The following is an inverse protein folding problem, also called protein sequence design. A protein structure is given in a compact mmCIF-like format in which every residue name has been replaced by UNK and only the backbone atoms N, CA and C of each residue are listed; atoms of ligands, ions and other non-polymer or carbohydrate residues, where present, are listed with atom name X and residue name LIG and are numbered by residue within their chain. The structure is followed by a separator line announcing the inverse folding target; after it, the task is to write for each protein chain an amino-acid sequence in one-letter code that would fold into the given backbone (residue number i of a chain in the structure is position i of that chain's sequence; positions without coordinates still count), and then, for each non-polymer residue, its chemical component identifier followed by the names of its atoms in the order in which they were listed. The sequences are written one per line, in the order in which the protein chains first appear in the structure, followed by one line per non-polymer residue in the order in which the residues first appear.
data_IF_934503660764
#
_entry.id   IF_934503660764
#
_cell.length_a   1.000
_cell.length_b   1.000
_cell.length_c   1.000
_cell.angle_alpha   90.00
_cell.angle_beta   90.00
_cell.angle_gamma   90.00
#
_symmetry.space_group_name_H-M   'P 1'
#
loop_
_entity.id
_entity.type
_entity.pdbx_description
1 polymer ?
#
# COMPACT_ATOMS: atom_id res chain seq x y z
N UNK A 1 30.89 -16.04 -0.46
CA UNK A 1 28.92 -16.16 -0.75
C UNK A 1 29.18 -17.13 -1.88
N UNK A 2 28.42 -18.11 -1.69
CA UNK A 2 28.16 -18.97 -2.78
C UNK A 2 27.08 -18.43 -3.99
N UNK A 3 27.12 -19.53 -4.59
CA UNK A 3 26.07 -19.10 -6.07
C UNK A 3 24.53 -18.88 -5.53
N UNK A 4 23.92 -19.55 -4.72
CA UNK A 4 22.47 -19.07 -4.30
C UNK A 4 22.85 -18.21 -3.21
N UNK A 5 23.63 -17.56 -2.60
CA UNK A 5 23.74 -15.90 -1.83
C UNK A 5 23.85 -15.23 -3.09
N UNK A 6 24.87 -15.18 -3.60
CA UNK A 6 24.97 -14.39 -5.17
C UNK A 6 23.48 -14.31 -5.83
N UNK A 7 22.83 -14.83 -6.25
CA UNK A 7 21.56 -14.99 -6.70
C UNK A 7 20.75 -14.30 -5.88
N UNK A 8 20.30 -14.68 -4.53
CA UNK A 8 19.47 -14.51 -3.78
C UNK A 8 20.12 -12.56 -3.77
N UNK A 9 20.88 -12.18 -3.32
CA UNK A 9 21.38 -10.65 -3.09
C UNK A 9 21.39 -9.67 -4.49
N UNK A 10 21.70 -10.80 -5.48
CA UNK A 10 21.28 -10.09 -7.35
C UNK A 10 19.31 -9.73 -6.98
N UNK A 11 18.56 -10.67 -6.95
CA UNK A 11 17.34 -10.61 -6.46
C UNK A 11 16.80 -9.14 -5.57
N UNK A 12 17.28 -9.42 -4.63
CA UNK A 12 17.19 -8.16 -3.50
C UNK A 12 17.20 -6.64 -4.07
N UNK A 13 18.91 -6.59 -4.88
CA UNK A 13 19.27 -5.48 -5.31
C UNK A 13 18.44 -5.13 -7.01
N UNK A 14 18.02 -6.15 -7.62
CA UNK A 14 16.81 -5.78 -8.39
C UNK A 14 15.66 -4.98 -8.01
N UNK A 15 15.16 -5.72 -7.20
CA UNK A 15 13.63 -5.06 -6.04
C UNK A 15 13.87 -3.89 -5.80
N UNK A 16 15.38 -3.44 -5.47
CA UNK A 16 15.21 -2.34 -4.58
C UNK A 16 15.59 -0.89 -5.82
N UNK A 17 16.21 -1.59 -6.67
CA UNK A 17 15.62 -0.20 -7.94
C UNK A 17 14.99 -0.23 -8.55
N UNK A 18 14.01 -1.46 -8.78
CA UNK A 18 12.50 -1.19 -9.53
C UNK A 18 11.91 -0.28 -8.27
N UNK A 19 12.14 -0.48 -6.85
CA UNK A 19 11.10 0.37 -6.28
C UNK A 19 11.29 1.66 -5.88
N UNK A 20 12.91 1.74 -6.42
CA UNK A 20 13.62 3.07 -6.47
C UNK A 20 13.96 3.48 -4.84
N UNK A 21 14.04 2.86 -3.84
CA UNK A 21 14.29 3.25 -2.34
C UNK A 21 15.07 2.02 -1.86
N UNK A 22 16.11 2.47 -1.13
CA UNK A 22 16.55 1.33 -0.31
C UNK A 22 16.20 1.16 1.02
N UNK A 23 14.69 1.00 1.39
CA UNK A 23 13.82 0.92 2.80
C UNK A 23 12.18 0.99 2.36
N UNK A 24 11.75 0.02 1.26
CA UNK A 24 10.49 -0.07 0.44
C UNK A 24 9.74 -0.76 1.46
N UNK A 25 8.62 -0.19 1.53
CA UNK A 25 7.86 -0.14 3.00
C UNK A 25 6.39 -0.47 2.28
N UNK A 26 5.13 -0.90 2.70
CA UNK A 26 3.98 -0.95 2.04
C UNK A 26 3.73 0.56 2.82
N UNK A 27 2.74 1.32 1.69
CA UNK A 27 2.58 2.95 2.44
C UNK A 27 0.99 2.58 3.07
N UNK A 28 0.55 1.57 3.58
CA UNK A 28 -0.79 1.46 4.09
C UNK A 28 -0.49 0.92 5.46
N UNK A 29 0.52 0.13 5.37
CA UNK A 29 0.31 -1.03 6.64
C UNK A 29 1.66 -1.21 7.27
N UNK A 30 2.97 -0.79 6.35
CA UNK A 30 4.48 -0.76 7.03
C UNK A 30 5.08 -2.31 6.32
N UNK A 31 4.54 -3.07 6.00
CA UNK A 31 5.36 -4.45 5.61
C UNK A 31 6.51 -3.75 5.03
N UNK A 32 7.33 -4.78 5.43
CA UNK A 32 9.03 -4.35 5.07
C UNK A 32 9.22 -5.36 4.29
N UNK A 33 8.77 -6.51 4.16
CA UNK A 33 9.55 -7.44 3.44
C UNK A 33 9.41 -7.00 1.39
N UNK A 34 10.19 -6.67 1.49
CA UNK A 34 10.25 -6.65 -0.38
C UNK A 34 9.50 -7.42 -1.52
N UNK A 35 9.69 -8.85 -1.02
CA UNK A 35 8.89 -10.11 -1.54
C UNK A 35 7.87 -9.60 -1.78
N UNK A 36 7.22 -8.99 -0.51
CA UNK A 36 5.90 -8.86 -0.33
C UNK A 36 5.42 -7.66 -1.05
N UNK A 37 5.96 -6.85 -1.46
CA UNK A 37 5.60 -5.34 -2.08
C UNK A 37 5.21 -5.00 -3.75
N UNK A 38 4.28 -4.72 -3.81
CA UNK A 38 3.87 -4.13 -5.12
C UNK A 38 3.94 -2.69 -5.78
N UNK A 39 3.77 -2.03 -6.73
CA UNK A 39 3.39 -0.95 -6.93
C UNK A 39 2.21 -1.13 -7.92
N UNK A 40 1.88 -0.15 -7.24
CA UNK A 40 -0.03 -0.03 -6.95
C UNK A 40 -0.11 1.69 -7.66
N UNK A 41 -0.82 1.50 -9.43
CA UNK A 41 -1.08 2.78 -9.84
C UNK A 41 -2.32 3.08 -9.32
N UNK A 42 -2.17 4.57 -8.41
CA UNK A 42 -2.99 4.97 -8.20
C UNK A 42 -4.47 5.19 -8.55
N UNK A 43 -4.17 6.15 -9.81
CA UNK A 43 -5.84 5.86 -11.01
C UNK A 43 -6.09 4.96 -11.89
N UNK A 44 -5.61 3.65 -11.23
CA UNK A 44 -5.90 2.25 -12.54
C UNK A 44 -4.70 2.51 -13.36
N UNK A 45 -3.96 1.17 -13.14
CA UNK A 45 -3.08 1.21 -14.14
C UNK A 45 -3.32 1.84 -15.93
N UNK A 46 -4.73 1.93 -16.06
CA UNK A 46 -4.39 2.22 -17.68
C UNK A 46 -4.57 3.86 -17.75
N UNK A 47 -4.77 4.44 -16.28
CA UNK A 47 -4.88 6.19 -16.18
C UNK A 47 -3.67 7.23 -15.60
N UNK A 48 -3.04 6.37 -15.41
CA UNK A 48 -1.73 7.41 -14.50
C UNK A 48 -0.66 6.81 -14.57
N UNK A 49 0.48 7.07 -14.44
CA UNK A 49 1.73 6.60 -13.71
C UNK A 49 2.28 6.79 -12.49
N UNK A 50 1.18 7.63 -11.64
CA UNK A 50 2.07 7.66 -10.43
C UNK A 50 1.72 6.37 -9.87
N UNK A 51 2.53 5.60 -8.29
CA UNK A 51 2.50 4.54 -8.40
C UNK A 51 2.71 4.61 -6.62
N UNK A 52 2.08 3.79 -5.28
CA UNK A 52 3.01 3.61 -4.44
C UNK A 52 2.88 2.26 -4.27
N UNK A 53 4.02 2.27 -3.00
CA UNK A 53 4.28 0.75 -2.49
C UNK A 53 3.13 0.32 -1.39
N UNK A 54 2.58 -0.89 -1.96
CA UNK A 54 1.74 -1.36 -1.13
C UNK A 54 2.16 -2.82 -1.34
N UNK A 55 1.51 -3.64 0.18
CA UNK A 55 1.76 -5.38 0.21
C UNK A 55 0.90 -5.66 -0.38
N UNK A 56 1.09 -7.04 -1.09
CA UNK A 56 -0.17 -8.20 -1.73
C UNK A 56 -1.83 -7.82 -0.89
N UNK A 57 -1.59 -7.87 -0.06
CA UNK A 57 -2.29 -8.01 0.97
C UNK A 57 -3.43 -6.32 0.37
N UNK A 58 -2.96 -5.49 0.74
CA UNK A 58 -3.55 -3.94 0.26
C UNK A 58 -3.73 -3.88 -0.70
N UNK A 59 -2.75 -4.08 -1.82
CA UNK A 59 -3.24 -4.22 -3.48
C UNK A 59 -4.48 -4.74 -3.68
N UNK A 60 -4.60 -5.62 -3.02
CA UNK A 60 -5.49 -6.66 -3.46
C UNK A 60 -7.11 -5.59 -3.09
N UNK A 61 -6.85 -5.36 -1.89
CA UNK A 61 -7.93 -4.32 -1.38
C UNK A 61 -8.44 -2.98 -2.10
N UNK A 62 -7.38 -2.49 -2.64
CA UNK A 62 -7.27 -1.00 -3.40
C UNK A 62 -7.61 -1.77 -4.93
N UNK A 63 -7.25 -2.68 -5.25
CA UNK A 63 -7.59 -3.50 -6.78
C UNK A 63 -9.58 -4.12 -7.00
N UNK A 64 -9.40 -4.24 -5.87
CA UNK A 64 -11.76 -4.54 -5.68
C UNK A 64 -11.89 -3.41 -5.82
N UNK A 65 -11.60 -2.77 -5.20
CA UNK A 65 -11.91 -1.30 -5.02
C UNK A 65 -12.24 -0.21 -6.19
N UNK A 66 -11.28 -0.86 -7.08
CA UNK A 66 -11.59 -0.30 -8.57
C UNK A 66 -11.81 -0.34 -9.54
N UNK A 67 -12.39 -1.34 -9.18
CA UNK A 67 -13.89 -2.17 -9.90
C UNK A 67 -14.86 -1.63 -10.34
N UNK A 68 -15.58 -0.97 -9.27
CA UNK A 68 -16.36 -0.09 -8.84
C UNK A 68 -16.43 1.13 -9.16
N UNK A 69 -15.49 1.69 -9.68
CA UNK A 69 -14.87 3.15 -10.69
C UNK A 69 -15.98 3.49 -11.64
N UNK A 70 -16.52 4.53 -11.36
CA UNK A 70 -17.39 4.60 -13.09
C UNK A 70 -16.76 4.35 -14.50
N UNK A 71 -17.62 3.47 -15.49
CA UNK A 71 -16.86 3.19 -16.54
C UNK A 71 -16.17 4.44 -17.26
N UNK A 72 -14.90 4.24 -17.99
CA UNK A 72 -14.31 5.02 -18.91
C UNK A 72 -15.17 5.55 -19.92
N UNK A 73 -15.11 7.22 -20.72
CA UNK A 73 -15.91 7.84 -21.25
C UNK A 73 -14.53 8.07 -22.48
N UNK A 74 -14.58 7.69 -23.49
CA UNK A 74 -13.72 7.94 -24.34
C UNK A 74 -13.93 9.38 -24.73
N UNK A 75 -15.05 9.75 -24.89
CA UNK A 75 -15.47 11.17 -25.79
C UNK A 75 -15.23 12.39 -24.29
N UNK A 76 -15.81 11.73 -23.00
CA UNK A 76 -15.09 13.01 -21.90
C UNK A 76 -13.81 13.70 -21.92
N UNK A 77 -13.85 14.73 -20.91
CA UNK A 77 -12.88 14.84 -20.93
C UNK A 77 -11.41 14.37 -19.97
N UNK A 78 -10.75 13.71 -20.80
CA UNK A 78 -9.38 12.73 -20.67
C UNK A 78 -8.81 13.30 -18.95
N UNK A 79 -8.64 14.82 -19.05
CA UNK A 79 -7.78 15.42 -17.95
C UNK A 79 -8.75 15.39 -16.80
N UNK A 80 -10.04 15.73 -16.74
CA UNK A 80 -10.87 15.92 -15.29
C UNK A 80 -11.26 14.08 -14.78
N UNK A 81 -11.03 13.47 -15.93
CA UNK A 81 -11.45 11.54 -15.66
C UNK A 81 -10.47 11.40 -14.80
N UNK A 82 -8.82 11.55 -15.26
CA UNK A 82 -8.01 11.04 -14.81
C UNK A 82 -7.52 11.74 -13.63
N UNK A 83 -7.93 12.72 -13.41
CA UNK A 83 -7.80 13.57 -11.66
C UNK A 83 -8.88 12.79 -11.04
N UNK A 84 -10.51 12.84 -11.28
CA UNK A 84 -10.81 11.90 -10.90
C UNK A 84 -10.53 10.67 -10.22
N UNK A 85 -10.19 10.00 -10.94
CA UNK A 85 -9.76 8.50 -10.67
C UNK A 85 -8.47 8.17 -10.10
N UNK A 86 -7.72 9.54 -9.80
CA UNK A 86 -6.28 9.51 -8.94
C UNK A 86 -7.04 10.00 -7.53
N UNK A 87 -8.03 10.27 -7.59
CA UNK A 87 -8.60 11.30 -6.36
C UNK A 87 -9.47 9.91 -5.04
N UNK A 88 -10.09 9.04 -6.22
CA UNK A 88 -10.54 7.91 -6.01
C UNK A 88 -9.65 7.00 -5.48
N UNK A 89 -8.77 6.64 -6.12
CA UNK A 89 -7.69 5.86 -5.93
C UNK A 89 -7.05 6.37 -4.46
N UNK A 90 -6.82 7.73 -4.24
CA UNK A 90 -6.26 8.43 -3.10
C UNK A 90 -7.29 7.84 -1.97
N UNK A 91 -8.54 8.14 -2.18
CA UNK A 91 -9.66 7.95 -1.07
C UNK A 91 -9.49 6.54 -0.58
N UNK A 92 -9.41 5.32 -1.26
CA UNK A 92 -9.12 4.00 -0.81
C UNK A 92 -7.72 4.16 -0.25
N UNK A 93 -6.88 4.33 -0.54
CA UNK A 93 -5.81 3.81 0.10
C UNK A 93 -5.55 5.00 1.45
N UNK A 94 -6.43 6.03 1.33
CA UNK A 94 -6.48 6.77 3.26
C UNK A 94 -7.53 5.79 3.83
N UNK A 95 -9.06 5.30 3.47
CA UNK A 95 -9.71 4.24 3.81
C UNK A 95 -8.78 3.37 4.48
N UNK A 96 -7.98 2.83 3.80
CA UNK A 96 -7.14 1.77 4.37
C UNK A 96 -6.33 2.58 6.04
N UNK A 97 -5.70 3.46 5.55
CA UNK A 97 -4.98 3.81 6.64
C UNK A 97 -5.75 4.33 7.73
N UNK A 98 -7.09 4.97 7.83
CA UNK A 98 -8.26 4.80 8.78
C UNK A 98 -8.37 4.05 9.39
N UNK A 99 -8.40 3.21 8.78
CA UNK A 99 -8.96 1.79 9.15
C UNK A 99 -7.50 0.65 10.00
N UNK A 100 -6.47 1.45 9.64
CA UNK A 100 -5.04 0.43 10.50
C UNK A 100 -5.23 1.52 11.94
N UNK A 101 -5.05 3.08 11.94
CA UNK A 101 -5.35 4.00 12.66
C UNK A 101 -6.57 3.54 13.93
N UNK A 102 -7.52 2.80 13.47
CA UNK A 102 -8.62 2.86 14.48
C UNK A 102 -8.01 1.43 15.37
N UNK A 103 -7.40 0.74 14.88
CA UNK A 103 -7.14 -1.13 14.90
C UNK A 103 -6.04 -0.50 16.05
N UNK A 104 -4.37 0.31 15.47
CA UNK A 104 -3.59 0.07 16.29
C UNK A 104 -3.94 1.17 17.55
N UNK A 105 -4.58 1.98 17.36
CA UNK A 105 -5.61 3.11 18.83
C UNK A 105 -6.26 1.61 19.58
N UNK A 106 -7.28 0.85 19.02
CA UNK A 106 -7.89 0.74 20.17
C UNK A 106 -6.76 -0.53 20.50
N UNK A 107 -5.54 -1.21 20.12
CA UNK A 107 -5.02 -2.19 20.51
C UNK A 107 -4.19 -1.43 21.76
N UNK A 108 -3.82 -0.42 21.78
CA UNK A 108 -2.72 0.75 22.75
C UNK A 108 -3.91 0.76 23.71
N UNK A 109 -4.83 1.28 23.53
CA UNK A 109 -5.86 1.40 24.43
C UNK A 109 -6.03 0.11 25.71
N UNK A 110 -5.95 -0.82 24.70
CA UNK A 110 -6.50 -2.35 25.66
C UNK A 110 -5.02 -2.81 26.23
N UNK A 111 -4.08 -2.50 25.71
CA UNK A 111 -2.63 -2.90 26.78
C UNK A 111 -2.16 -1.77 28.06
N UNK A 112 -3.58 -0.54 27.43
CA UNK A 112 -2.59 0.25 29.01
C UNK A 112 -3.88 -0.33 29.59
N UNK A 113 -4.78 -0.43 30.08
CA UNK A 113 -5.79 -0.98 30.46
C UNK A 113 -5.60 -2.84 31.03
N UNK A 114 -4.47 -3.53 30.89
CA UNK A 114 -4.27 -4.62 30.98
C UNK A 114 -3.11 -4.08 32.06
N UNK A 115 -1.87 -3.20 31.47
CA UNK A 115 -1.10 -2.93 32.28
C UNK A 115 -1.37 -2.16 33.68
N UNK A 116 -2.22 -1.42 33.58
CA UNK A 116 -3.03 -0.76 34.56
C UNK A 116 -3.31 -1.72 35.64
N UNK A 117 -4.42 -2.65 35.38
CA UNK A 117 -4.66 -4.08 36.54
C UNK A 117 -3.14 -5.18 36.42
N UNK A 118 -2.54 -5.26 35.87
CA UNK A 118 -1.10 -5.26 36.27
C UNK A 118 -0.41 -4.85 36.92
N UNK A 119 0.50 -3.35 36.69
CA UNK A 119 1.03 -3.09 37.19
C UNK A 119 0.62 -2.07 38.63
N UNK A 120 -0.67 -1.74 39.10
CA UNK A 120 -1.52 -1.50 39.68
C UNK A 120 -1.21 -2.13 41.00
N UNK A 121 -0.22 -1.94 42.16
CA UNK A 121 -0.07 -3.19 43.27
C UNK A 121 -0.30 -2.02 44.58
#
# INVERSE_FOLDING_TARGET
MDAIEMAREARKQNRLERFGTNDPRCGVCGEADGRCLEAHHVAGHKHDDVTVLVCRNCHRKVSDDQRDYPAFDPDGDAFLDSVGRFLLGLADLLRLIVEKLITFGNELIDRAKLQTVGGDA
#
